data_IF_809080579532
#
_entry.id   IF_809080579532
#
_cell.length_a   1.000
_cell.length_b   1.000
_cell.length_c   1.000
_cell.angle_alpha   90.00
_cell.angle_beta   90.00
_cell.angle_gamma   90.00
#
_symmetry.space_group_name_H-M   'P 1'
#
loop_
_entity.id
_entity.type
_entity.pdbx_description
1 polymer ?
#
# COMPACT_ATOMS: atom_id res chain seq x y z
N UNK A 1 -0.82 -29.49 7.47
CA UNK A 1 -0.94 -28.17 7.91
C UNK A 1 0.51 -27.96 7.27
N UNK A 2 0.46 -27.23 6.48
CA UNK A 2 2.10 -26.77 6.08
C UNK A 2 2.87 -25.71 7.74
N UNK A 3 3.63 -26.10 8.03
CA UNK A 3 4.67 -25.34 8.70
C UNK A 3 5.00 -23.91 8.23
N UNK A 4 4.48 -23.10 8.75
CA UNK A 4 4.68 -21.73 7.72
C UNK A 4 6.18 -21.26 8.44
N UNK A 5 7.47 -21.21 8.17
CA UNK A 5 8.66 -21.05 8.55
C UNK A 5 8.76 -19.73 8.81
N UNK A 6 9.05 -19.17 10.60
CA UNK A 6 8.71 -18.09 10.79
C UNK A 6 10.23 -16.97 10.25
N UNK A 7 9.72 -15.62 9.84
CA UNK A 7 11.31 -15.03 9.04
C UNK A 7 12.05 -15.10 10.24
N UNK A 8 13.39 -15.04 9.65
CA UNK A 8 14.39 -14.98 10.45
C UNK A 8 15.41 -13.83 9.90
N UNK A 9 15.41 -13.25 9.35
CA UNK A 9 15.58 -11.80 8.44
C UNK A 9 14.78 -10.64 8.48
N UNK A 10 15.23 -9.06 8.74
CA UNK A 10 14.32 -8.46 8.42
C UNK A 10 13.70 -8.10 7.04
N UNK A 11 14.12 -8.63 6.05
CA UNK A 11 13.77 -8.85 4.33
C UNK A 11 12.85 -10.06 4.36
N UNK A 12 13.13 -11.06 4.93
CA UNK A 12 11.87 -12.01 4.86
C UNK A 12 10.69 -11.84 6.25
N UNK A 13 10.81 -10.65 7.05
CA UNK A 13 9.76 -10.11 7.68
C UNK A 13 9.08 -9.49 6.91
N UNK A 14 9.93 -8.44 6.13
CA UNK A 14 9.13 -7.30 4.96
C UNK A 14 8.05 -8.15 4.26
N UNK A 15 8.92 -9.25 3.57
CA UNK A 15 8.38 -9.66 2.14
C UNK A 15 7.19 -10.40 2.60
N UNK A 16 6.44 -10.89 4.38
CA UNK A 16 5.73 -11.92 4.55
C UNK A 16 4.80 -10.75 4.58
N UNK A 17 5.07 -9.71 5.52
CA UNK A 17 4.30 -8.52 5.66
C UNK A 17 3.67 -7.85 4.71
N UNK A 18 4.81 -7.49 3.99
CA UNK A 18 3.65 -7.00 2.58
C UNK A 18 3.01 -7.20 1.59
N UNK A 19 2.85 -8.84 1.67
CA UNK A 19 1.85 -9.97 0.91
C UNK A 19 0.97 -9.39 1.54
N UNK A 20 0.75 -9.86 3.14
CA UNK A 20 -0.30 -10.28 3.74
C UNK A 20 -1.22 -8.48 4.02
N UNK A 21 -0.26 -7.34 3.89
CA UNK A 21 -1.01 -6.03 3.86
C UNK A 21 -1.76 -6.11 2.71
N UNK A 22 -1.11 -6.39 1.34
CA UNK A 22 -1.56 -6.11 0.11
C UNK A 22 -2.96 -7.06 0.40
N UNK A 23 -3.13 -8.33 0.82
CA UNK A 23 -4.61 -8.82 0.57
C UNK A 23 -5.40 -8.82 1.59
N UNK A 24 -5.02 -7.83 2.58
CA UNK A 24 -6.14 -7.00 3.70
C UNK A 24 -6.49 -5.97 2.91
N UNK A 25 -5.45 -4.85 2.12
CA UNK A 25 -5.83 -3.69 1.84
C UNK A 25 -7.26 -3.57 0.15
N UNK A 26 -6.51 -5.23 -0.11
CA UNK A 26 -7.43 -5.37 -1.42
C UNK A 26 -8.96 -6.00 -1.30
N UNK A 27 -8.79 -6.27 -0.16
CA UNK A 27 -10.18 -6.56 0.25
C UNK A 27 -11.02 -5.86 1.13
N UNK A 28 -10.29 -4.70 1.74
CA UNK A 28 -10.75 -3.47 2.12
C UNK A 28 -11.36 -2.44 0.79
N UNK A 29 -10.27 -2.59 -0.24
CA UNK A 29 -10.73 -1.57 -1.20
C UNK A 29 -11.82 -2.55 -1.80
N UNK A 30 -12.29 -3.80 -2.22
CA UNK A 30 -12.97 -4.39 -2.86
C UNK A 30 -14.80 -4.17 -2.08
N UNK A 31 -14.61 -4.20 -0.64
CA UNK A 31 -15.86 -3.85 -0.12
C UNK A 31 -16.76 -2.96 -0.11
N UNK A 32 -15.50 -1.50 -0.87
CA UNK A 32 -16.52 -0.10 -1.27
C UNK A 32 -17.55 -0.48 -2.63
N UNK A 33 -18.88 0.24 -2.00
CA UNK A 33 -19.66 0.11 -3.07
C UNK A 33 -19.35 1.41 -4.49
N UNK A 34 -19.59 1.38 -5.46
CA UNK A 34 -19.08 1.93 -6.79
C UNK A 34 -19.59 3.87 -6.05
N UNK A 35 -21.07 3.42 -5.87
CA UNK A 35 -21.54 4.81 -6.01
C UNK A 35 -21.00 5.61 -4.99
N UNK A 36 -20.35 4.86 -3.84
CA UNK A 36 -19.61 5.90 -2.91
C UNK A 36 -18.07 6.26 -3.15
N UNK A 37 -17.71 5.87 -4.79
CA UNK A 37 -16.07 6.33 -4.71
C UNK A 37 -15.94 8.00 -4.32
N UNK A 38 -17.09 8.71 -4.37
CA UNK A 38 -16.89 10.31 -4.57
C UNK A 38 -17.17 10.78 -3.13
N UNK A 39 -17.70 10.00 -2.15
CA UNK A 39 -17.98 10.64 -0.89
C UNK A 39 -17.02 11.32 0.06
N UNK A 40 -16.80 12.46 0.60
CA UNK A 40 -16.90 13.41 1.57
C UNK A 40 -16.80 13.97 2.76
N UNK A 41 -16.53 13.68 3.71
CA UNK A 41 -16.67 14.22 5.04
C UNK A 41 -16.60 15.95 5.24
N UNK A 42 -15.47 16.57 4.34
CA UNK A 42 -15.39 17.59 4.29
C UNK A 42 -14.93 18.31 2.98
N UNK A 43 -14.86 19.36 2.38
CA UNK A 43 -14.03 20.20 1.77
C UNK A 43 -12.65 19.90 1.80
N UNK A 44 -11.67 19.50 2.53
CA UNK A 44 -10.87 19.11 2.67
C UNK A 44 -10.23 17.79 2.93
N UNK A 45 -11.02 16.56 2.97
CA UNK A 45 -11.13 15.32 3.14
C UNK A 45 -10.66 14.94 1.29
N UNK A 46 -9.72 14.21 1.46
CA UNK A 46 -9.84 13.34 0.24
C UNK A 46 -11.08 12.25 0.15
N UNK A 47 -11.27 12.09 -0.90
CA UNK A 47 -12.31 10.39 -1.80
C UNK A 47 -12.00 9.77 -1.64
N UNK A 48 -13.00 8.66 -1.23
CA UNK A 48 -12.47 7.08 -1.14
C UNK A 48 -11.58 6.85 -2.39
N UNK A 49 -11.86 7.48 -3.84
CA UNK A 49 -10.96 7.35 -5.17
C UNK A 49 -9.59 7.77 -4.64
N UNK A 50 -9.06 9.24 -4.29
CA UNK A 50 -8.39 9.22 -4.18
C UNK A 50 -7.29 8.85 -2.68
N UNK A 51 -7.66 8.31 -2.01
CA UNK A 51 -7.22 7.45 -1.22
C UNK A 51 -7.09 6.07 -1.65
N UNK A 52 -7.74 5.46 -2.81
CA UNK A 52 -7.17 4.28 -3.38
C UNK A 52 -6.11 4.43 -4.04
N UNK A 53 -5.94 5.91 -4.84
CA UNK A 53 -5.43 6.14 -5.98
C UNK A 53 -3.85 6.09 -5.48
N UNK A 54 -3.71 6.52 -3.95
CA UNK A 54 -2.42 6.17 -2.72
C UNK A 54 -2.11 5.44 -2.71
N UNK A 55 -3.25 4.47 -2.26
CA UNK A 55 -2.50 3.32 -2.02
C UNK A 55 -1.69 2.30 -3.22
N UNK A 56 -2.55 2.33 -4.45
CA UNK A 56 -1.90 2.13 -6.03
C UNK A 56 -0.21 3.20 -5.88
N UNK A 57 -0.55 3.90 -5.57
CA UNK A 57 0.75 4.86 -5.67
C UNK A 57 2.17 3.80 -4.88
N UNK A 58 1.60 3.82 -3.73
CA UNK A 58 2.32 2.60 -2.41
C UNK A 58 2.89 1.54 -3.13
N UNK A 59 2.05 0.84 -4.03
CA UNK A 59 2.78 -0.22 -4.89
C UNK A 59 3.54 0.15 -5.65
N UNK A 60 3.00 0.47 -6.90
CA UNK A 60 4.19 1.48 -7.80
C UNK A 60 5.70 1.51 -7.74
N UNK A 61 5.57 2.56 -6.28
CA UNK A 61 7.02 3.30 -5.99
C UNK A 61 7.80 2.37 -5.27
N UNK A 62 7.16 0.88 -5.00
CA UNK A 62 8.11 -0.28 -4.67
C UNK A 62 9.53 -0.73 -5.44
N UNK A 63 8.71 -0.96 -6.93
CA UNK A 63 9.87 -1.06 -7.75
C UNK A 63 11.08 -0.17 -8.11
N UNK A 64 10.64 1.30 -8.40
CA UNK A 64 12.10 1.96 -8.05
C UNK A 64 12.77 2.46 -6.89
N UNK A 65 12.00 2.11 -5.90
CA UNK A 65 12.73 1.54 -4.45
C UNK A 65 13.81 0.89 -4.88
N UNK A 66 13.66 -0.55 -5.40
CA UNK A 66 14.49 -1.65 -5.59
C UNK A 66 15.48 -1.18 -6.60
N UNK A 67 15.07 -0.53 -7.62
CA UNK A 67 16.02 -1.04 -8.88
C UNK A 67 16.67 0.50 -9.44
N UNK A 68 15.91 1.60 -9.05
CA UNK A 68 16.37 2.88 -9.76
C UNK A 68 17.85 3.33 -8.72
N UNK A 69 18.72 4.41 -9.53
CA UNK A 69 19.45 4.74 -8.13
C UNK A 69 18.64 5.96 -7.15
N UNK A 70 17.86 6.71 -7.46
CA UNK A 70 16.70 8.08 -7.20
C UNK A 70 15.30 7.49 -7.57
N UNK A 71 14.95 8.21 -6.20
CA UNK A 71 13.77 8.19 -6.17
C UNK A 71 12.94 9.66 -6.87
N UNK A 72 12.32 9.55 -8.22
CA UNK A 72 11.75 10.37 -8.55
C UNK A 72 10.51 11.03 -8.02
N UNK A 73 10.23 12.38 -7.96
CA UNK A 73 9.03 12.96 -7.63
C UNK A 73 7.92 13.22 -8.37
N UNK A 74 7.72 12.21 -9.30
CA UNK A 74 6.61 12.67 -10.48
C UNK A 74 6.02 11.21 -9.99
N UNK A 75 4.52 11.55 -9.88
CA UNK A 75 3.76 10.50 -9.66
C UNK A 75 2.24 10.20 -10.91
N UNK A 76 2.34 9.24 -11.61
CA UNK A 76 1.16 9.27 -12.26
C UNK A 76 -0.08 9.87 -12.17
N UNK A 77 -0.89 10.05 -13.09
CA UNK A 77 -2.32 10.72 -12.72
C UNK A 77 -2.89 9.46 -12.52
N UNK A 78 -4.06 9.34 -12.21
CA UNK A 78 -5.47 8.50 -11.85
C UNK A 78 -5.58 7.82 -13.03
N UNK A 79 -6.01 6.51 -13.09
CA UNK A 79 -6.43 6.03 -14.51
C UNK A 79 -7.78 6.42 -14.62
N UNK A 80 -8.56 7.35 -14.06
CA UNK A 80 -9.92 7.56 -14.24
C UNK A 80 -10.91 7.37 -12.83
N UNK A 81 -11.04 6.17 -12.92
CA UNK A 81 -12.83 5.39 -12.21
C UNK A 81 -11.84 4.87 -11.05
N UNK A 82 -12.52 4.20 -10.24
CA UNK A 82 -12.42 3.75 -8.74
C UNK A 82 -12.16 1.87 -9.52
N UNK A 83 -12.65 1.70 -10.89
CA UNK A 83 -12.92 0.17 -10.52
C UNK A 83 -11.37 -0.38 -11.87
N UNK A 84 -10.91 0.89 -12.63
CA UNK A 84 -9.17 1.41 -13.35
C UNK A 84 -8.25 1.42 -12.26
N UNK A 85 -8.98 2.21 -11.00
CA UNK A 85 -7.17 2.26 -9.68
C UNK A 85 -7.31 1.51 -9.38
N UNK A 86 -8.90 -0.16 -8.61
CA UNK A 86 -8.58 -1.22 -8.24
C UNK A 86 -7.19 -2.03 -9.07
N UNK A 87 -7.45 -2.18 -10.23
CA UNK A 87 -6.96 -2.78 -11.74
C UNK A 87 -5.68 -2.61 -11.61
N UNK A 88 -5.66 -0.85 -11.26
CA UNK A 88 -3.71 -0.45 -11.24
C UNK A 88 -3.02 -1.18 -9.99
N UNK A 89 -3.61 -1.21 -8.70
CA UNK A 89 -3.13 -1.44 -7.86
C UNK A 89 -3.00 -3.27 -7.75
N UNK A 90 -3.84 -3.70 -8.23
CA UNK A 90 -3.66 -5.40 -8.72
C UNK A 90 -2.47 -5.40 -9.34
N UNK A 91 -2.44 -4.47 -10.44
CA UNK A 91 -1.28 -5.01 -11.54
C UNK A 91 0.29 -4.40 -10.91
N UNK A 92 0.39 -3.78 -10.06
CA UNK A 92 1.44 -2.55 -9.56
C UNK A 92 1.76 -3.98 -8.65
N UNK A 93 0.72 -4.65 -7.69
CA UNK A 93 1.21 -5.86 -6.67
C UNK A 93 2.17 -6.65 -7.64
N UNK A 94 1.38 -7.61 -8.77
CA UNK A 94 1.96 -8.51 -9.38
C UNK A 94 2.97 -8.24 -10.09
N UNK A 95 3.52 -7.16 -10.23
CA UNK A 95 4.55 -6.54 -11.14
C UNK A 95 5.47 -6.64 -10.22
N UNK A 96 5.34 -6.16 -8.66
CA UNK A 96 6.53 -5.73 -7.90
C UNK A 96 6.61 -7.19 -7.16
N UNK A 97 5.61 -7.78 -6.89
CA UNK A 97 6.05 -9.44 -6.79
C UNK A 97 7.05 -10.12 -7.11
N UNK A 98 7.31 -10.31 -8.44
CA UNK A 98 8.01 -10.74 -8.80
C UNK A 98 9.50 -10.45 -9.02
N UNK A 99 9.85 -9.04 -8.78
CA UNK A 99 11.22 -8.35 -8.09
C UNK A 99 11.67 -8.16 -6.72
N UNK A 100 10.40 -8.66 -5.68
CA UNK A 100 10.57 -9.00 -4.54
C UNK A 100 10.71 -10.33 -4.14
N UNK A 101 10.61 -11.54 -5.06
CA UNK A 101 11.28 -12.65 -5.42
C UNK A 101 12.26 -12.94 -5.51
N UNK A 102 13.19 -11.92 -6.30
CA UNK A 102 14.57 -11.99 -6.36
C UNK A 102 15.45 -10.99 -5.63
N UNK A 103 14.57 -10.32 -4.74
CA UNK A 103 15.48 -9.28 -3.84
C UNK A 103 16.57 -10.14 -2.28
N UNK A 104 17.77 -10.08 -2.90
CA UNK A 104 18.74 -10.05 -1.51
C UNK A 104 19.19 -8.97 -0.52
N UNK A 105 19.51 -9.40 0.59
CA UNK A 105 19.49 -8.85 1.54
C UNK A 105 20.79 -7.62 1.17
N UNK A 106 21.73 -7.54 0.16
CA UNK A 106 22.59 -6.99 -0.37
C UNK A 106 22.15 -5.26 -0.98
N UNK A 107 21.15 -5.79 -1.80
CA UNK A 107 20.08 -5.18 -1.86
C UNK A 107 19.08 -4.52 -1.48
N UNK A 108 18.06 -5.15 -0.47
CA UNK A 108 17.54 -4.68 0.60
C UNK A 108 18.02 -3.62 1.85
N UNK A 109 19.16 -3.93 1.85
CA UNK A 109 20.14 -2.72 2.63
C UNK A 109 21.19 -1.61 2.29
N UNK A 110 21.32 -1.47 0.52
CA UNK A 110 21.47 -0.85 0.06
C UNK A 110 20.62 0.84 0.18
N UNK A 111 21.30 1.83 -0.62
CA UNK A 111 20.96 3.30 -0.48
C UNK A 111 20.21 3.79 -1.75
N UNK A 112 19.16 4.35 -1.48
CA UNK A 112 18.50 5.00 -2.38
C UNK A 112 18.38 6.32 -2.47
N UNK A 113 18.63 7.44 -3.35
CA UNK A 113 18.73 9.36 -3.14
C UNK A 113 16.89 9.26 -2.94
N UNK A 114 16.05 9.73 -1.94
CA UNK A 114 14.93 10.06 -2.10
C UNK A 114 14.36 11.55 -2.09
N UNK A 115 13.02 11.72 -2.44
CA UNK A 115 12.49 13.02 -1.32
C UNK A 115 12.48 12.55 0.55
N UNK A 116 13.08 13.73 0.99
CA UNK A 116 12.90 13.49 2.35
C UNK A 116 12.22 14.72 3.27
N UNK A 117 11.70 15.73 2.62
CA UNK A 117 11.40 16.86 3.05
C UNK A 117 10.59 18.09 1.87
N UNK A 118 10.03 19.12 2.13
CA UNK A 118 9.42 20.29 1.45
C UNK A 118 10.46 20.44 -0.12
N UNK A 119 10.05 20.76 -0.76
CA UNK A 119 10.46 21.37 -1.82
C UNK A 119 11.87 20.79 -2.85
N UNK A 120 11.83 19.46 -2.84
CA UNK A 120 12.96 18.90 -3.53
C UNK A 120 14.06 18.86 -2.41
N UNK A 121 13.67 18.65 -1.25
CA UNK A 121 14.96 18.46 -0.34
C UNK A 121 15.02 16.13 -0.52
N UNK A 122 16.20 15.96 -0.63
CA UNK A 122 16.42 14.42 -0.92
C UNK A 122 17.66 14.06 -0.23
N UNK A 123 17.44 12.78 0.40
CA UNK A 123 18.81 12.38 0.97
C UNK A 123 18.84 10.88 0.75
N UNK A 124 20.06 10.59 0.68
CA UNK A 124 20.19 9.13 0.91
C UNK A 124 19.74 8.09 1.87
N UNK A 125 19.02 7.41 1.62
CA UNK A 125 17.87 6.50 2.60
C UNK A 125 18.12 5.03 2.32
N UNK A 126 18.28 3.90 3.49
CA UNK A 126 18.04 2.93 2.89
C UNK A 126 17.12 2.22 2.37
N UNK A 127 17.08 1.14 1.26
CA UNK A 127 15.98 0.70 1.06
C UNK A 127 14.96 0.09 1.55
N UNK A 128 15.44 -1.02 2.38
CA UNK A 128 14.58 -1.76 3.06
C UNK A 128 13.90 -0.01 4.41
N UNK A 129 14.04 0.87 5.18
CA UNK A 129 13.53 1.83 5.72
C UNK A 129 12.37 2.43 5.24
N UNK A 130 12.89 2.82 3.31
CA UNK A 130 12.13 3.22 2.13
C UNK A 130 10.26 2.42 2.02
N UNK A 131 11.38 0.99 1.94
CA UNK A 131 10.00 0.12 1.61
C UNK A 131 9.58 0.16 2.84
N UNK A 132 9.75 -0.01 4.19
CA UNK A 132 9.39 -0.17 5.70
C UNK A 132 8.10 1.41 5.70
N UNK A 133 9.05 2.53 5.26
CA UNK A 133 7.61 3.65 4.90
C UNK A 133 6.77 3.46 4.25
N UNK A 134 6.71 3.24 3.22
CA UNK A 134 5.49 2.69 2.03
C UNK A 134 4.24 2.04 2.73
N UNK A 135 5.00 0.84 3.06
CA UNK A 135 4.06 -0.20 3.41
C UNK A 135 3.49 0.40 5.27
N UNK A 136 3.76 1.41 5.84
CA UNK A 136 2.98 2.07 6.81
C UNK A 136 2.22 2.44 6.51
N UNK A 137 2.42 3.90 5.27
CA UNK A 137 1.79 4.82 4.45
C UNK A 137 0.17 3.48 4.07
N UNK A 138 0.72 2.97 3.71
CA UNK A 138 -0.42 1.65 3.24
C UNK A 138 -1.58 1.66 3.89
N UNK A 139 -0.78 0.91 5.24
CA UNK A 139 -1.76 1.12 6.59
C UNK A 139 -2.46 2.10 6.76
N UNK A 140 -1.99 3.36 6.88
CA UNK A 140 -2.27 4.66 7.44
C UNK A 140 -3.44 4.92 6.24
N UNK A 141 -3.13 5.25 4.81
CA UNK A 141 -4.14 5.15 4.30
C UNK A 141 -5.50 4.27 4.13
N UNK A 142 -5.03 3.16 4.34
CA UNK A 142 -6.41 1.73 4.41
C UNK A 142 -6.73 2.04 5.59
N UNK A 143 -6.31 2.37 6.84
CA UNK A 143 -7.06 3.12 8.33
C UNK A 143 -8.45 4.21 7.60
N UNK A 144 -7.59 5.30 7.21
CA UNK A 144 -8.70 6.37 6.69
C UNK A 144 -9.79 5.57 5.79
N UNK A 145 -9.29 4.98 4.87
CA UNK A 145 -10.43 4.86 3.50
C UNK A 145 -11.45 3.23 4.31
N UNK A 146 -10.95 2.87 5.63
CA UNK A 146 -12.06 1.91 5.89
C UNK A 146 -13.51 2.75 7.08
N UNK A 147 -13.05 4.07 7.30
CA UNK A 147 -14.00 4.81 7.73
C UNK A 147 -14.96 5.42 6.97
N UNK A 148 -14.63 5.46 5.75
CA UNK A 148 -15.72 5.45 4.44
C UNK A 148 -16.51 4.27 4.56
N UNK A 149 -15.59 2.60 4.42
CA UNK A 149 -16.85 1.73 4.29
C UNK A 149 -18.00 2.04 5.08
N UNK A 150 -17.53 2.13 6.62
CA UNK A 150 -18.53 2.58 7.71
C UNK A 150 -19.75 3.98 7.31
N UNK A 151 -19.08 4.77 6.87
CA UNK A 151 -19.65 6.34 6.39
C UNK A 151 -20.93 5.63 4.98
N UNK A 152 -20.46 4.80 4.14
CA UNK A 152 -21.38 4.32 3.19
C UNK A 152 -22.37 3.12 3.56
N UNK A 153 -22.54 2.45 5.19
CA UNK A 153 -22.89 1.57 5.02
C UNK A 153 -22.28 0.18 4.57
N UNK A 154 -21.22 -0.06 3.84
CA UNK A 154 -20.82 -0.85 3.64
C UNK A 154 -19.99 -1.80 4.71
N UNK A 155 -20.03 -3.16 4.88
CA UNK A 155 -19.30 -4.14 5.85
C UNK A 155 -17.46 -3.80 5.76
N UNK A 156 -16.97 -3.66 6.95
CA UNK A 156 -15.82 -3.37 7.13
C UNK A 156 -15.31 -4.42 7.35
N UNK A 157 -14.09 -4.78 6.67
CA UNK A 157 -13.61 -6.47 6.98
C UNK A 157 -12.77 -6.39 7.89
N UNK A 158 -12.80 -7.58 8.85
CA UNK A 158 -11.88 -7.97 9.46
C UNK A 158 -10.50 -7.71 9.02
N UNK A 159 -9.65 -6.46 9.92
CA UNK A 159 -8.33 -6.29 9.16
C UNK A 159 -6.70 -6.87 10.32
N UNK A 160 -6.99 -6.00 11.33
CA UNK A 160 -5.96 -7.08 12.59
C UNK A 160 -6.61 -7.09 13.59
N UNK A 161 -8.12 -7.77 13.82
CA UNK A 161 -8.80 -8.27 14.43
C UNK A 161 -9.97 -8.18 14.04
N UNK A 162 -10.59 -8.21 14.96
CA UNK A 162 -12.84 -8.41 14.07
C UNK A 162 -12.85 -6.84 14.40
N UNK A 163 -14.15 -7.26 13.44
CA UNK A 163 -14.93 -5.83 13.24
C UNK A 163 -16.41 -6.35 13.65
N UNK A 164 -17.03 -5.15 13.43
CA UNK A 164 -18.60 -4.97 14.14
C UNK A 164 -19.27 -6.15 12.57
N UNK A 165 -18.59 -5.93 12.03
CA UNK A 165 -19.51 -7.02 10.81
C UNK A 165 -18.79 -8.39 10.39
N UNK A 166 -17.75 -8.41 10.54
CA UNK A 166 -16.50 -9.97 10.72
C UNK A 166 -16.17 -10.04 12.17
N UNK A 167 -17.15 -10.62 13.41
CA UNK A 167 -16.71 -10.81 14.42
C UNK A 167 -15.57 -12.08 14.71
N UNK A 168 -14.84 -12.57 15.63
CA UNK A 168 -14.48 -13.18 16.11
C UNK A 168 -15.29 -14.55 16.24
N UNK A 169 -15.44 -16.01 15.21
CA UNK A 169 -16.45 -16.91 15.67
C UNK A 169 -15.82 -17.83 16.77
#
# INVERSE_FOLDING_TARGET
>A
MATQTQPTTEREMYLATFEREYQTTLRVLKALPPAHAKLKFSDRSHTPTEIAWTLAISQMVVEPILTAPKLEDQMPSPPGDFAAILTAFEKAHASVTQKLAKLDDATFNSTIVMPVGPKGATAPVRRADALWMMLMDTVHHRGQFSVYLRASGAKVPSIYGPSGDEPWS
#
